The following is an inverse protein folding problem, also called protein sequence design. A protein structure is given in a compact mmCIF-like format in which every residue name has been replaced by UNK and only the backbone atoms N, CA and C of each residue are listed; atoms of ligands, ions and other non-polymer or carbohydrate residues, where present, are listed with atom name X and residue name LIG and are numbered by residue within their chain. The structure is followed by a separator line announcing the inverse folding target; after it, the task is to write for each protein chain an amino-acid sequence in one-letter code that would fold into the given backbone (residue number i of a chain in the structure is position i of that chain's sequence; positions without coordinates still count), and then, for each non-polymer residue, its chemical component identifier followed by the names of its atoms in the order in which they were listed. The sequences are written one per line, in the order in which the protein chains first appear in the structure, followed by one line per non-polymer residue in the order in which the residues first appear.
data_IF_191791320962
#
_entry.id   IF_191791320962
#
_cell.length_a   1.000
_cell.length_b   1.000
_cell.length_c   1.000
_cell.angle_alpha   90.00
_cell.angle_beta   90.00
_cell.angle_gamma   90.00
#
_symmetry.space_group_name_H-M   'P 1'
#
loop_
_entity.id
_entity.type
_entity.pdbx_description
1 polymer ?
#
# COMPACT_ATOMS: atom_id res chain seq x y z
N UNK A 1 -25.50 30.69 -45.06
CA UNK A 1 -25.47 31.23 -43.68
C UNK A 1 -25.53 32.93 -44.14
N UNK A 2 -26.65 33.50 -43.27
CA UNK A 2 -26.51 34.71 -43.17
C UNK A 2 -25.60 35.39 -42.53
N UNK A 3 -25.21 36.43 -43.21
CA UNK A 3 -23.97 37.31 -42.62
C UNK A 3 -24.49 37.77 -41.23
N UNK A 4 -23.22 37.71 -40.19
CA UNK A 4 -23.79 37.72 -38.97
C UNK A 4 -24.05 39.84 -38.84
N UNK A 5 -24.79 40.20 -38.77
CA UNK A 5 -24.82 41.95 -37.74
C UNK A 5 -24.04 41.98 -37.04
N UNK A 6 -22.90 42.70 -36.96
CA UNK A 6 -21.95 43.49 -36.01
C UNK A 6 -22.52 44.48 -35.73
N UNK A 7 -23.12 45.45 -36.32
CA UNK A 7 -23.55 47.01 -36.19
C UNK A 7 -25.21 46.86 -36.11
N UNK A 8 -25.47 47.52 -34.35
CA UNK A 8 -27.06 47.90 -34.16
C UNK A 8 -27.43 48.71 -35.37
N UNK A 9 -28.26 48.17 -36.04
CA UNK A 9 -29.07 49.21 -36.97
C UNK A 9 -30.06 49.90 -36.66
N UNK A 10 -30.31 49.83 -35.30
CA UNK A 10 -31.10 50.80 -34.95
C UNK A 10 -30.19 51.95 -34.31
N UNK A 11 -28.81 52.18 -34.75
CA UNK A 11 -28.10 53.50 -34.39
C UNK A 11 -27.75 53.82 -35.60
N UNK A 12 -27.84 53.40 -36.90
CA UNK A 12 -27.68 53.95 -38.19
C UNK A 12 -28.48 54.80 -38.53
N UNK A 13 -28.64 56.28 -38.38
CA UNK A 13 -29.12 57.23 -39.11
C UNK A 13 -29.67 57.31 -40.19
N UNK A 14 -30.77 57.62 -40.43
CA UNK A 14 -31.31 57.84 -41.98
C UNK A 14 -30.52 58.53 -42.82
N UNK A 15 -29.94 58.15 -43.98
CA UNK A 15 -29.17 59.12 -44.50
C UNK A 15 -29.93 59.86 -45.42
N UNK A 16 -29.56 61.49 -45.42
CA UNK A 16 -30.24 62.61 -45.98
C UNK A 16 -30.35 62.30 -47.70
N UNK A 17 -31.11 62.03 -48.03
CA UNK A 17 -31.71 61.07 -49.43
C UNK A 17 -32.44 62.56 -50.07
N UNK A 18 -32.37 63.62 -49.55
CA UNK A 18 -32.73 64.91 -50.45
C UNK A 18 -31.50 65.90 -50.31
N UNK A 19 -29.67 65.35 -49.65
CA UNK A 19 -29.11 66.25 -49.92
C UNK A 19 -28.68 66.01 -51.43
N UNK A 20 -27.52 66.88 -52.05
CA UNK A 20 -26.48 66.85 -53.12
C UNK A 20 -25.77 65.55 -53.46
N UNK A 21 -25.80 64.49 -52.72
CA UNK A 21 -25.04 63.78 -52.95
C UNK A 21 -25.86 62.48 -53.54
N UNK A 22 -27.16 63.04 -53.57
CA UNK A 22 -27.98 61.99 -54.12
C UNK A 22 -29.21 62.14 -55.38
N UNK A 23 -28.48 63.12 -55.69
CA UNK A 23 -28.97 63.62 -56.58
C UNK A 23 -29.11 63.03 -58.39
N UNK A 24 -27.87 62.37 -58.48
CA UNK A 24 -27.53 61.53 -59.64
C UNK A 24 -28.74 60.32 -59.40
N UNK A 25 -28.42 59.69 -57.90
CA UNK A 25 -29.63 58.58 -58.19
C UNK A 25 -31.31 59.10 -58.27
N UNK A 26 -31.56 60.18 -57.80
CA UNK A 26 -33.11 60.31 -58.09
C UNK A 26 -33.54 60.92 -59.36
N UNK A 27 -32.52 61.52 -60.01
CA UNK A 27 -32.53 61.98 -61.41
C UNK A 27 -32.58 60.67 -62.66
N UNK A 28 -31.63 59.41 -61.76
CA UNK A 28 -32.05 57.90 -62.39
C UNK A 28 -33.51 57.26 -62.51
N UNK A 29 -34.06 57.78 -60.93
CA UNK A 29 -35.31 57.12 -61.30
C UNK A 29 -36.39 57.58 -61.35
N UNK A 30 -36.15 58.84 -61.86
CA UNK A 30 -37.78 59.71 -62.60
C UNK A 30 -37.38 59.76 -63.81
N UNK A 31 -36.01 59.05 -64.59
CA UNK A 31 -35.64 58.65 -65.43
C UNK A 31 -36.14 57.06 -66.42
N UNK A 32 -36.50 56.26 -65.15
CA UNK A 32 -36.72 54.97 -65.01
C UNK A 32 -38.01 54.40 -65.81
N UNK A 33 -38.21 53.53 -67.07
CA UNK A 33 -39.30 53.33 -67.42
C UNK A 33 -40.10 52.13 -66.52
N UNK A 34 -39.56 51.40 -65.75
CA UNK A 34 -39.78 50.25 -64.61
C UNK A 34 -40.52 51.05 -63.20
N UNK A 35 -40.35 52.40 -63.24
CA UNK A 35 -41.11 52.83 -61.81
C UNK A 35 -41.62 54.13 -62.09
N UNK A 36 -43.14 53.78 -62.62
CA UNK A 36 -44.09 55.15 -63.55
C UNK A 36 -44.40 56.04 -62.29
N UNK A 37 -44.62 55.35 -61.26
CA UNK A 37 -45.01 56.40 -60.10
C UNK A 37 -43.82 57.50 -59.48
N UNK A 38 -43.05 57.47 -59.96
CA UNK A 38 -42.00 58.41 -59.81
C UNK A 38 -41.63 59.80 -60.59
N UNK A 39 -42.63 60.82 -60.44
CA UNK A 39 -42.31 62.20 -61.06
C UNK A 39 -41.58 62.70 -61.14
N UNK A 40 -41.79 63.14 -59.43
CA UNK A 40 -40.58 64.49 -58.84
C UNK A 40 -39.46 64.13 -58.30
N UNK A 41 -38.42 64.91 -58.08
CA UNK A 41 -37.41 64.70 -57.13
C UNK A 41 -37.50 64.16 -55.58
N UNK A 42 -38.96 64.83 -55.56
CA UNK A 42 -39.38 64.27 -53.77
C UNK A 42 -39.70 62.84 -53.29
N UNK A 43 -40.50 62.65 -54.65
CA UNK A 43 -41.05 61.57 -54.74
C UNK A 43 -40.16 59.94 -54.55
N UNK A 44 -38.72 60.61 -55.62
CA UNK A 44 -37.40 60.04 -55.36
C UNK A 44 -36.82 59.85 -54.15
N UNK A 45 -36.68 61.06 -53.70
CA UNK A 45 -35.99 60.47 -52.53
C UNK A 45 -36.91 60.06 -51.33
N UNK A 46 -38.67 60.43 -51.68
CA UNK A 46 -39.49 59.69 -50.65
C UNK A 46 -39.28 57.50 -50.86
N UNK A 47 -39.15 57.50 -52.01
CA UNK A 47 -39.46 56.34 -52.53
C UNK A 47 -37.95 55.49 -51.82
N UNK A 48 -36.79 56.42 -52.07
CA UNK A 48 -35.37 56.09 -51.62
C UNK A 48 -35.46 55.47 -49.91
N UNK A 49 -36.12 56.83 -49.06
CA UNK A 49 -36.74 56.82 -47.85
C UNK A 49 -37.10 55.43 -47.17
N UNK A 50 -38.39 55.08 -48.18
CA UNK A 50 -39.11 54.03 -48.09
C UNK A 50 -38.77 52.53 -48.11
N UNK A 51 -37.99 52.46 -49.06
CA UNK A 51 -37.04 51.54 -49.17
C UNK A 51 -35.48 51.00 -48.12
N UNK A 52 -35.15 52.34 -47.70
CA UNK A 52 -34.23 52.35 -46.35
C UNK A 52 -34.97 51.88 -45.23
N UNK A 53 -35.85 52.31 -44.70
CA UNK A 53 -36.75 52.12 -43.89
C UNK A 53 -37.03 50.23 -44.01
N UNK A 54 -37.87 49.74 -44.99
CA UNK A 54 -38.07 48.47 -45.41
C UNK A 54 -36.52 47.59 -45.38
N UNK A 55 -35.05 47.73 -45.50
CA UNK A 55 -33.85 47.29 -46.04
C UNK A 55 -33.83 47.22 -44.20
N UNK A 56 -33.65 48.92 -43.52
CA UNK A 56 -33.44 48.22 -42.05
C UNK A 56 -33.95 47.91 -41.23
N UNK A 57 -35.66 48.00 -41.14
CA UNK A 57 -36.65 47.24 -40.13
C UNK A 57 -36.19 45.84 -40.91
N UNK A 58 -36.00 45.47 -42.01
CA UNK A 58 -35.72 43.85 -41.89
C UNK A 58 -34.05 43.70 -41.19
N UNK A 59 -33.22 43.93 -41.25
CA UNK A 59 -31.82 44.04 -40.16
C UNK A 59 -31.91 44.82 -38.97
N UNK A 60 -32.91 45.32 -38.50
CA UNK A 60 -33.36 45.03 -36.98
C UNK A 60 -34.26 43.92 -36.65
N UNK A 61 -34.95 43.21 -37.15
CA UNK A 61 -35.42 41.80 -37.15
C UNK A 61 -34.56 40.59 -37.04
N UNK A 62 -33.65 40.67 -38.07
CA UNK A 62 -32.61 39.75 -38.10
C UNK A 62 -31.44 40.26 -36.88
N UNK A 63 -31.08 41.09 -36.56
CA UNK A 63 -30.03 41.32 -35.34
C UNK A 63 -30.92 41.09 -34.22
N UNK A 64 -31.79 41.50 -33.39
CA UNK A 64 -33.03 41.04 -32.83
C UNK A 64 -33.05 39.38 -32.60
N UNK A 65 -32.98 38.52 -33.94
CA UNK A 65 -33.24 36.98 -33.97
C UNK A 65 -31.84 36.92 -33.46
N UNK A 66 -30.63 37.59 -34.29
CA UNK A 66 -29.38 36.96 -33.72
C UNK A 66 -28.84 37.07 -32.20
N UNK A 67 -29.52 38.20 -31.24
CA UNK A 67 -29.15 38.43 -30.39
C UNK A 67 -29.91 38.03 -28.96
N UNK A 68 -31.59 36.89 -29.46
CA UNK A 68 -31.84 36.11 -28.94
C UNK A 68 -31.46 35.10 -29.21
N UNK A 69 -30.92 34.59 -30.18
CA UNK A 69 -30.43 33.42 -30.23
C UNK A 69 -28.86 33.15 -29.48
N UNK A 70 -27.96 34.43 -29.50
CA UNK A 70 -26.87 34.37 -29.05
C UNK A 70 -26.89 34.49 -27.03
N UNK A 71 -28.16 34.84 -26.64
CA UNK A 71 -28.33 34.81 -25.04
C UNK A 71 -28.92 33.32 -24.98
N UNK A 72 -29.99 32.65 -25.87
CA UNK A 72 -30.25 31.47 -25.35
C UNK A 72 -29.32 30.88 -25.28
N UNK A 73 -28.34 30.36 -26.27
CA UNK A 73 -27.42 29.87 -25.97
C UNK A 73 -26.43 29.79 -25.12
N UNK A 74 -25.76 31.26 -24.15
CA UNK A 74 -25.44 31.90 -23.31
C UNK A 74 -25.85 30.67 -22.25
N UNK A 75 -27.10 31.12 -22.29
CA UNK A 75 -27.98 30.56 -21.01
C UNK A 75 -28.12 29.32 -20.62
N UNK A 76 -28.57 28.58 -21.67
CA UNK A 76 -27.91 27.08 -22.04
C UNK A 76 -26.75 26.57 -22.04
N UNK A 77 -25.72 26.87 -22.14
CA UNK A 77 -24.66 27.06 -21.80
C UNK A 77 -23.74 26.97 -19.78
N UNK A 78 -24.70 28.11 -19.77
CA UNK A 78 -24.85 28.60 -18.23
C UNK A 78 -25.37 27.50 -17.28
N UNK A 79 -26.62 26.44 -18.03
CA UNK A 79 -26.55 25.55 -17.58
C UNK A 79 -26.45 24.27 -17.42
N UNK A 80 -25.83 23.96 -18.55
CA UNK A 80 -24.87 22.96 -18.83
C UNK A 80 -23.77 22.94 -17.72
N UNK A 81 -23.04 23.56 -18.06
CA UNK A 81 -22.01 24.43 -16.80
C UNK A 81 -22.02 24.16 -15.33
N UNK A 82 -23.59 24.71 -15.19
CA UNK A 82 -24.14 24.24 -14.09
C UNK A 82 -24.15 22.67 -13.39
N UNK A 83 -25.00 22.42 -14.34
CA UNK A 83 -25.37 20.59 -14.22
C UNK A 83 -23.70 19.62 -14.06
N UNK A 84 -22.65 20.58 -15.16
CA UNK A 84 -21.45 19.63 -14.98
C UNK A 84 -20.96 19.62 -13.69
N UNK A 85 -21.01 21.03 -13.51
CA UNK A 85 -20.45 21.18 -11.94
C UNK A 85 -20.94 20.28 -10.88
N UNK A 86 -22.57 20.60 -10.72
CA UNK A 86 -22.97 19.74 -9.65
C UNK A 86 -22.59 18.35 -9.72
N UNK A 87 -22.81 17.32 -11.13
CA UNK A 87 -22.71 16.15 -11.23
C UNK A 87 -20.83 15.75 -10.63
N UNK A 88 -20.17 16.70 -11.07
CA UNK A 88 -18.87 16.80 -10.58
C UNK A 88 -18.44 16.65 -9.28
N UNK A 89 -19.35 17.21 -8.39
CA UNK A 89 -19.08 17.74 -7.05
C UNK A 89 -19.92 15.92 -6.53
N UNK A 90 -20.85 15.69 -6.81
CA UNK A 90 -21.85 14.46 -7.05
C UNK A 90 -21.22 13.20 -6.77
N UNK A 91 -20.26 13.23 -7.99
CA UNK A 91 -19.01 11.96 -8.22
C UNK A 91 -17.79 12.55 -7.45
N UNK A 92 -17.10 13.26 -7.02
CA UNK A 92 -16.26 13.48 -6.29
C UNK A 92 -16.51 13.20 -5.17
N UNK A 93 -17.99 13.69 -4.12
CA UNK A 93 -18.59 12.88 -2.86
C UNK A 93 -18.34 11.39 -3.13
N UNK A 94 -19.19 11.09 -4.18
CA UNK A 94 -19.29 9.47 -4.13
C UNK A 94 -17.77 8.68 -3.97
N UNK A 95 -16.57 9.28 -4.68
CA UNK A 95 -15.31 8.37 -4.44
C UNK A 95 -14.91 8.75 -2.91
N UNK A 96 -14.72 10.36 -2.84
CA UNK A 96 -14.68 10.16 -1.22
C UNK A 96 -15.27 9.63 -0.41
N UNK A 97 -16.37 8.95 -0.49
CA UNK A 97 -17.27 8.00 0.54
C UNK A 97 -16.85 6.48 0.06
N UNK A 98 -16.83 6.37 -1.31
CA UNK A 98 -16.25 5.35 -1.78
C UNK A 98 -14.31 4.87 -1.01
N UNK A 99 -13.55 5.81 -1.10
CA UNK A 99 -12.38 5.38 -0.66
C UNK A 99 -12.11 5.83 1.23
N UNK A 100 -13.21 6.31 1.85
CA UNK A 100 -13.76 6.14 3.35
C UNK A 100 -14.10 4.65 3.48
N UNK A 101 -14.83 4.34 2.62
CA UNK A 101 -15.43 2.92 3.03
C UNK A 101 -14.39 1.62 2.47
N UNK A 102 -13.37 1.99 1.57
CA UNK A 102 -12.16 0.87 1.68
C UNK A 102 -11.24 1.10 2.59
N UNK A 103 -10.90 2.59 3.37
CA UNK A 103 -10.06 2.38 4.56
C UNK A 103 -10.66 1.58 5.76
N UNK A 104 -12.23 2.03 5.62
CA UNK A 104 -12.71 1.31 6.88
C UNK A 104 -12.93 -0.22 6.74
N UNK A 105 -12.94 -0.51 6.03
CA UNK A 105 -12.80 -1.76 5.49
C UNK A 105 -11.26 -2.86 5.61
N UNK A 106 -10.37 -1.76 5.57
CA UNK A 106 -8.72 -1.88 6.02
C UNK A 106 -8.36 -2.34 7.46
N UNK A 107 -9.31 -1.51 7.61
CA UNK A 107 -9.05 -0.97 9.06
C UNK A 107 -9.34 -2.61 10.15
N UNK A 108 -7.85 -2.65 11.16
CA UNK A 108 -8.25 -3.91 11.73
C UNK A 108 -9.49 -3.62 12.85
N UNK A 109 -10.57 -5.03 12.70
CA UNK A 109 -11.79 -4.92 13.45
C UNK A 109 -11.47 -4.38 14.64
N UNK A 110 -11.94 -3.74 15.76
CA UNK A 110 -11.77 -3.81 16.68
C UNK A 110 -12.07 -5.04 17.34
N UNK A 111 -12.08 -5.92 18.60
CA UNK A 111 -12.66 -6.84 19.08
C UNK A 111 -13.12 -6.18 20.78
N UNK A 112 -14.07 -6.61 21.01
CA UNK A 112 -14.45 -6.75 22.41
C UNK A 112 -13.30 -7.34 23.39
N UNK A 113 -13.30 -6.58 25.07
CA UNK A 113 -12.66 -7.20 25.62
C UNK A 113 -13.43 -7.48 27.25
N UNK A 114 -12.88 -8.40 27.55
CA UNK A 114 -13.22 -8.89 28.87
C UNK A 114 -12.43 -7.89 29.84
N UNK A 115 -13.89 -6.52 30.76
CA UNK A 115 -13.54 -5.76 31.35
C UNK A 115 -13.20 -6.98 32.72
N UNK A 116 -11.83 -6.21 33.20
CA UNK A 116 -11.58 -6.33 34.33
C UNK A 116 -10.66 -8.03 34.51
N UNK A 117 -10.34 -8.22 33.48
CA UNK A 117 -9.39 -9.46 33.21
C UNK A 117 -7.77 -9.12 32.53
N UNK A 118 -7.04 -8.98 33.18
CA UNK A 118 -5.78 -8.69 32.92
C UNK A 118 -5.10 -9.60 32.34
N UNK A 119 -3.45 -9.46 31.52
CA UNK A 119 -3.22 -10.84 31.10
C UNK A 119 -2.04 -11.61 31.64
N UNK A 120 -2.17 -12.72 31.88
CA UNK A 120 -1.41 -13.35 33.04
C UNK A 120 0.18 -13.64 32.52
N UNK A 121 0.50 -13.14 30.92
CA UNK A 121 1.78 -13.52 30.71
C UNK A 121 1.89 -12.81 29.47
N UNK A 122 2.98 -11.64 29.51
CA UNK A 122 3.73 -11.28 28.07
C UNK A 122 4.08 -12.03 27.53
N UNK A 123 3.47 -12.65 26.15
CA UNK A 123 4.30 -13.72 25.10
C UNK A 123 5.80 -13.12 24.51
N UNK A 124 6.78 -14.05 25.50
CA UNK A 124 7.91 -13.94 24.90
C UNK A 124 8.34 -13.71 23.12
N UNK A 125 8.36 -12.84 22.63
CA UNK A 125 8.69 -13.00 21.19
C UNK A 125 9.90 -13.69 20.72
N UNK A 126 9.99 -14.93 20.52
CA UNK A 126 10.94 -15.54 19.51
C UNK A 126 11.03 -15.03 18.12
N UNK A 127 12.14 -15.51 17.41
CA UNK A 127 12.49 -15.26 16.42
C UNK A 127 11.47 -16.18 15.06
N UNK A 128 11.00 -15.72 14.39
CA UNK A 128 9.85 -16.43 13.54
C UNK A 128 10.50 -17.78 12.58
N UNK A 129 11.85 -17.56 12.91
CA UNK A 129 12.41 -18.92 12.36
C UNK A 129 12.71 -20.25 13.61
N UNK A 130 12.27 -19.41 14.21
CA UNK A 130 12.56 -20.70 15.67
C UNK A 130 11.20 -21.34 15.98
N UNK A 131 10.11 -20.25 15.61
CA UNK A 131 8.38 -20.31 15.91
C UNK A 131 8.46 -21.30 14.80
N UNK A 132 8.65 -21.34 13.51
CA UNK A 132 8.44 -21.76 12.58
C UNK A 132 9.19 -23.51 12.58
N UNK A 133 10.22 -23.39 13.01
CA UNK A 133 11.37 -25.19 13.03
C UNK A 133 10.31 -25.47 14.58
N UNK A 134 9.69 -25.38 14.99
CA UNK A 134 9.53 -25.18 16.81
C UNK A 134 7.73 -25.72 16.32
N UNK A 135 7.07 -25.78 15.52
CA UNK A 135 5.88 -26.01 14.87
C UNK A 135 6.17 -27.11 13.93
N UNK A 136 7.24 -26.84 13.61
CA UNK A 136 7.48 -28.41 12.31
C UNK A 136 8.01 -29.61 13.16
N UNK A 137 8.57 -29.57 14.63
CA UNK A 137 8.58 -30.22 15.50
C UNK A 137 10.65 -30.85 14.70
N UNK A 138 11.50 -29.94 14.54
CA UNK A 138 12.29 -29.97 13.68
C UNK A 138 13.56 -29.16 14.71
N UNK A 139 14.75 -30.00 14.49
CA UNK A 139 15.79 -29.35 15.25
C UNK A 139 15.68 -27.94 15.00
N UNK A 140 16.16 -27.00 16.03
CA UNK A 140 16.44 -25.75 16.07
C UNK A 140 17.49 -25.50 16.68
N UNK A 141 18.02 -24.74 17.24
CA UNK A 141 19.47 -24.46 17.65
C UNK A 141 19.33 -23.68 18.72
N UNK A 142 19.63 -23.66 19.90
CA UNK A 142 18.98 -23.38 21.48
C UNK A 142 19.52 -21.80 21.64
N UNK A 143 20.19 -21.36 20.64
CA UNK A 143 20.71 -19.74 20.74
C UNK A 143 19.51 -19.41 20.26
N UNK A 144 18.17 -19.61 19.71
CA UNK A 144 17.17 -18.41 19.59
C UNK A 144 16.32 -18.09 20.83
N UNK A 145 16.65 -19.18 21.79
CA UNK A 145 15.58 -18.91 22.92
C UNK A 145 16.58 -18.00 24.05
N UNK A 146 17.90 -17.66 23.14
CA UNK A 146 18.50 -16.66 24.01
C UNK A 146 17.78 -14.68 24.56
N UNK A 147 18.10 -14.50 25.24
CA UNK A 147 17.87 -13.21 24.95
C UNK A 147 18.35 -12.31 24.08
N UNK A 148 19.65 -12.43 23.72
CA UNK A 148 20.46 -11.85 22.32
C UNK A 148 19.85 -12.15 21.04
N UNK A 149 19.38 -13.51 21.09
CA UNK A 149 18.13 -13.73 19.80
C UNK A 149 17.42 -12.94 20.31
N UNK A 150 16.13 -12.71 21.04
CA UNK A 150 15.00 -12.18 21.68
C UNK A 150 15.02 -10.81 21.34
N UNK A 151 16.14 -9.69 21.78
CA UNK A 151 16.44 -8.92 20.84
C UNK A 151 16.86 -8.48 19.61
N UNK A 152 17.19 -9.61 18.65
CA UNK A 152 17.52 -9.91 17.50
C UNK A 152 15.96 -9.79 16.76
N UNK A 153 15.02 -10.15 17.27
CA UNK A 153 13.70 -11.01 16.62
C UNK A 153 12.97 -9.89 16.95
N UNK A 154 13.42 -8.46 17.64
CA UNK A 154 11.83 -7.78 18.08
C UNK A 154 12.71 -6.84 16.75
N UNK A 155 14.21 -6.63 16.88
CA UNK A 155 14.26 -5.77 15.47
C UNK A 155 13.95 -6.11 14.44
N UNK A 156 13.60 -7.26 14.20
CA UNK A 156 13.07 -7.98 12.94
C UNK A 156 12.03 -7.76 13.04
N UNK A 157 11.31 -8.03 13.91
CA UNK A 157 9.45 -7.76 13.63
C UNK A 157 9.22 -6.17 13.22
N UNK A 158 10.10 -5.26 14.19
CA UNK A 158 9.93 -3.65 13.52
C UNK A 158 10.44 -3.42 12.63
N UNK A 159 11.10 -3.97 11.73
CA UNK A 159 11.73 -3.85 9.87
C UNK A 159 10.86 -4.17 9.28
N UNK A 160 10.09 -5.98 9.69
CA UNK A 160 9.03 -5.96 8.49
C UNK A 160 7.83 -4.91 8.46
N UNK A 161 7.64 -4.03 9.64
CA UNK A 161 6.25 -3.34 9.30
C UNK A 161 6.27 -2.38 7.98
N UNK A 162 7.88 -1.96 7.94
CA UNK A 162 8.25 -1.07 6.91
C UNK A 162 8.54 -1.14 5.75
N UNK A 163 8.26 -2.80 5.03
CA UNK A 163 8.30 -3.30 3.94
C UNK A 163 10.04 -3.34 3.25
N UNK A 164 10.83 -3.33 4.05
CA UNK A 164 12.27 -3.71 3.83
C UNK A 164 12.80 -4.56 2.82
N UNK A 165 13.18 -4.18 1.89
CA UNK A 165 13.92 -5.06 0.84
C UNK A 165 15.23 -5.40 1.02
N UNK A 166 15.92 -6.34 1.31
CA UNK A 166 17.63 -6.81 1.65
C UNK A 166 18.05 -7.02 0.08
N UNK A 167 19.25 -6.88 0.08
CA UNK A 167 19.89 -7.27 -1.12
C UNK A 167 21.03 -8.61 -0.59
N UNK A 168 20.59 -9.80 -0.82
CA UNK A 168 21.35 -11.12 -0.62
C UNK A 168 22.29 -11.69 -1.79
N UNK A 169 23.87 -11.24 -1.60
CA UNK A 169 24.89 -11.82 -2.72
C UNK A 169 24.95 -13.60 -2.62
N UNK A 170 24.40 -13.95 -3.37
CA UNK A 170 24.27 -15.76 -3.97
C UNK A 170 25.91 -16.13 -4.43
N UNK A 171 26.77 -16.39 -3.17
CA UNK A 171 28.33 -16.55 -3.78
C UNK A 171 28.22 -17.84 -4.55
N UNK A 172 27.81 -18.29 -5.78
CA UNK A 172 28.27 -19.72 -6.08
C UNK A 172 29.23 -19.25 -7.18
N UNK A 173 30.31 -19.59 -6.58
CA UNK A 173 31.76 -19.93 -6.58
C UNK A 173 32.64 -20.36 -7.98
N UNK A 174 31.48 -20.69 -9.23
CA UNK A 174 31.58 -20.67 -10.15
C UNK A 174 30.89 -19.76 -11.23
N UNK A 175 31.72 -18.93 -11.95
CA UNK A 175 32.13 -18.07 -12.96
C UNK A 175 31.58 -16.54 -12.48
N UNK A 176 32.63 -16.13 -11.44
CA UNK A 176 32.44 -14.47 -11.98
C UNK A 176 31.51 -13.21 -11.64
N UNK A 177 30.47 -13.90 -11.25
CA UNK A 177 28.95 -13.26 -11.59
C UNK A 177 28.51 -13.35 -10.36
N UNK A 178 28.58 -12.12 -9.26
CA UNK A 178 27.50 -11.87 -8.18
C UNK A 178 26.30 -11.79 -8.02
N UNK A 179 25.69 -13.06 -8.20
CA UNK A 179 24.16 -13.02 -8.41
C UNK A 179 23.02 -11.86 -7.17
N UNK A 180 23.07 -10.71 -7.25
CA UNK A 180 22.37 -10.73 -5.94
C UNK A 180 20.98 -10.91 -6.36
N UNK A 181 20.25 -11.13 -5.39
CA UNK A 181 18.38 -11.02 -5.21
C UNK A 181 18.26 -10.28 -4.16
N UNK A 182 16.92 -9.91 -4.77
CA UNK A 182 16.19 -9.28 -3.89
C UNK A 182 15.37 -9.63 -3.08
N UNK A 183 15.18 -9.62 -1.62
CA UNK A 183 14.66 -10.73 -1.17
C UNK A 183 13.44 -9.75 -0.07
N UNK A 184 12.63 -10.13 -0.03
CA UNK A 184 11.37 -9.37 1.26
C UNK A 184 11.80 -9.99 2.40
N UNK A 185 11.94 -8.93 3.31
CA UNK A 185 12.24 -9.32 4.84
C UNK A 185 11.61 -10.43 5.71
N UNK A 186 10.13 -10.50 5.42
CA UNK A 186 9.14 -11.83 5.50
C UNK A 186 9.65 -13.08 5.71
N UNK A 187 10.99 -13.27 4.56
CA UNK A 187 11.10 -14.57 4.24
C UNK A 187 11.62 -15.17 5.81
N UNK A 188 10.97 -16.22 6.54
CA UNK A 188 11.52 -17.32 7.50
C UNK A 188 13.21 -17.75 7.73
N UNK A 189 14.50 -17.36 7.93
CA UNK A 189 15.64 -16.89 7.46
C UNK A 189 16.38 -17.41 8.59
N UNK A 190 17.33 -18.44 8.81
CA UNK A 190 17.74 -18.30 10.24
C UNK A 190 18.84 -17.06 10.48
N UNK A 191 19.13 -16.56 11.62
CA UNK A 191 19.42 -15.52 11.88
C UNK A 191 21.58 -15.99 10.91
N UNK A 192 22.17 -14.87 11.15
CA UNK A 192 23.72 -14.98 10.83
C UNK A 192 24.22 -14.60 12.06
N UNK A 193 23.59 -14.80 12.89
CA UNK A 193 24.56 -14.85 14.28
C UNK A 193 24.17 -15.87 15.16
N UNK A 194 23.32 -17.10 14.63
CA UNK A 194 23.17 -17.80 15.33
C UNK A 194 24.13 -18.79 15.77
N UNK A 195 24.24 -18.97 16.90
CA UNK A 195 25.62 -19.63 17.64
C UNK A 195 25.49 -21.75 17.37
N UNK A 196 25.65 -22.48 17.00
CA UNK A 196 25.50 -23.54 17.27
C UNK A 196 25.53 -24.00 18.76
N UNK A 197 24.66 -25.28 18.79
CA UNK A 197 24.82 -25.52 20.15
C UNK A 197 25.98 -26.37 20.48
N UNK A 198 26.93 -26.69 20.13
CA UNK A 198 28.27 -27.46 20.06
C UNK A 198 29.38 -26.34 21.07
N UNK A 199 28.93 -24.85 20.57
CA UNK A 199 29.54 -23.69 20.77
C UNK A 199 28.86 -23.42 21.62
N UNK A 200 27.76 -23.16 22.65
CA UNK A 200 27.47 -22.48 23.51
C UNK A 200 27.83 -22.75 24.87
N UNK A 201 27.97 -21.50 25.93
CA UNK A 201 28.41 -21.68 26.98
C UNK A 201 27.32 -22.16 28.12
N UNK A 202 27.72 -23.21 28.68
CA UNK A 202 26.44 -23.61 29.82
C UNK A 202 25.89 -22.40 30.47
N UNK A 203 25.93 -20.89 30.58
CA UNK A 203 24.98 -20.04 31.34
C UNK A 203 24.37 -19.46 30.17
N UNK A 204 25.12 -19.47 28.83
CA UNK A 204 23.46 -19.53 27.65
C UNK A 204 22.37 -20.66 27.36
N UNK A 205 23.05 -21.86 27.81
CA UNK A 205 21.98 -23.41 27.61
C UNK A 205 20.97 -22.93 28.64
N UNK A 206 21.52 -22.58 30.27
CA UNK A 206 20.65 -22.34 30.94
C UNK A 206 19.49 -21.07 31.16
N UNK A 207 19.96 -19.98 30.61
CA UNK A 207 19.37 -18.78 30.70
C UNK A 207 18.11 -19.18 28.91
N UNK A 208 18.26 -20.08 27.59
CA UNK A 208 17.72 -20.42 26.94
C UNK A 208 16.50 -21.80 26.99
N UNK A 209 16.82 -23.01 27.95
CA UNK A 209 16.22 -23.61 28.70
C UNK A 209 14.84 -23.63 28.64
N UNK A 210 14.30 -22.29 29.65
CA UNK A 210 13.09 -21.85 30.61
C UNK A 210 12.24 -21.53 29.20
N UNK A 211 12.63 -20.64 28.37
CA UNK A 211 11.79 -19.89 26.61
C UNK A 211 11.74 -20.94 25.76
N UNK A 212 12.86 -21.95 25.72
CA UNK A 212 12.47 -23.02 25.19
C UNK A 212 11.45 -24.32 25.31
N UNK A 213 11.41 -24.56 26.66
CA UNK A 213 10.44 -25.26 27.35
C UNK A 213 8.90 -24.60 27.00
N UNK A 214 8.64 -23.16 27.30
CA UNK A 214 8.11 -22.83 27.34
C UNK A 214 7.28 -22.66 25.50
N UNK A 215 8.14 -22.52 24.63
CA UNK A 215 7.69 -22.31 23.04
C UNK A 215 7.38 -23.91 22.76
N UNK A 216 8.21 -25.42 23.41
CA UNK A 216 7.51 -26.48 23.08
C UNK A 216 6.31 -26.77 23.06
N UNK A 217 5.66 -25.70 24.84
CA UNK A 217 4.36 -26.10 25.00
C UNK A 217 3.25 -25.46 23.83
N UNK A 218 3.52 -24.28 23.82
CA UNK A 218 2.60 -22.89 23.47
C UNK A 218 3.48 -23.44 21.58
N UNK A 219 3.74 -23.21 21.43
CA UNK A 219 4.11 -22.88 19.98
C UNK A 219 4.68 -24.54 19.29
N UNK A 220 4.94 -25.77 19.88
CA UNK A 220 5.44 -26.75 19.38
C UNK A 220 4.14 -27.82 18.94
N UNK A 221 3.17 -27.59 20.29
CA UNK A 221 2.46 -28.48 20.44
C UNK A 221 2.54 -29.56 20.78
N UNK A 222 4.00 -30.30 21.77
CA UNK A 222 4.53 -31.33 22.09
C UNK A 222 3.40 -31.97 22.97
N UNK A 223 3.14 -33.68 23.21
CA UNK A 223 2.51 -33.92 24.30
C UNK A 223 3.45 -33.51 25.58
N UNK A 224 2.58 -33.53 26.59
CA UNK A 224 3.03 -33.02 27.98
C UNK A 224 4.54 -34.71 28.56
N UNK A 225 4.44 -35.42 28.05
CA UNK A 225 5.13 -36.37 28.19
C UNK A 225 6.40 -36.17 27.62
N UNK A 226 6.43 -35.10 26.46
CA UNK A 226 8.02 -34.82 25.65
C UNK A 226 8.29 -33.98 26.76
N UNK A 227 7.47 -33.22 26.93
CA UNK A 227 7.62 -31.70 27.92
C UNK A 227 8.30 -31.85 29.11
N UNK A 228 8.06 -33.02 29.45
CA UNK A 228 8.32 -33.62 31.00
C UNK A 228 9.87 -34.28 30.93
N UNK A 229 9.96 -35.04 29.77
CA UNK A 229 11.22 -35.58 29.35
C UNK A 229 12.23 -34.56 29.32
N UNK A 230 11.92 -33.34 28.37
CA UNK A 230 12.95 -31.55 28.63
C UNK A 230 13.31 -31.56 29.31
N UNK A 231 12.19 -31.22 30.41
CA UNK A 231 12.52 -31.03 31.64
C UNK A 231 13.29 -31.50 32.79
N UNK A 232 12.98 -32.42 32.49
CA UNK A 232 13.85 -33.54 33.57
C UNK A 232 15.29 -34.07 33.14
N UNK A 233 15.68 -33.44 31.57
CA UNK A 233 16.96 -33.70 31.09
C UNK A 233 17.82 -32.49 31.79
N UNK A 234 16.99 -31.24 31.58
CA UNK A 234 17.34 -30.02 32.05
C UNK A 234 17.42 -29.85 33.82
N UNK A 235 17.02 -30.86 33.83
CA UNK A 235 17.10 -31.24 35.65
C UNK A 235 18.25 -31.85 36.40
N UNK A 236 18.34 -32.46 34.96
CA UNK A 236 19.72 -33.73 35.65
C UNK A 236 20.69 -33.35 35.65
N UNK A 237 21.01 -32.60 34.21
CA UNK A 237 22.16 -31.62 33.66
C UNK A 237 22.64 -30.95 34.88
N UNK A 238 21.77 -30.42 35.76
CA UNK A 238 21.87 -29.04 36.97
C UNK A 238 22.33 -29.48 37.94
N UNK A 239 21.69 -31.16 38.15
CA UNK A 239 22.09 -31.41 39.25
C UNK A 239 23.19 -32.87 39.32
N UNK A 240 24.21 -32.71 37.91
CA UNK A 240 25.04 -33.46 37.91
C UNK A 240 26.23 -32.92 38.27
N UNK A 241 26.93 -33.55 39.14
CA UNK A 241 28.47 -33.86 39.71
C UNK A 241 29.31 -33.33 38.67
N UNK A 242 29.36 -33.47 37.85
CA UNK A 242 30.55 -33.01 36.54
C UNK A 242 30.88 -31.32 36.57
N UNK A 243 29.29 -30.73 37.06
CA UNK A 243 29.69 -29.13 36.78
C UNK A 243 30.61 -28.66 38.34
N UNK A 244 31.04 -29.25 39.03
CA UNK A 244 31.84 -28.91 40.11
C UNK A 244 33.36 -29.48 39.97
N UNK A 245 33.55 -29.82 38.61
CA UNK A 245 34.94 -30.34 38.28
C UNK A 245 35.56 -28.80 37.42
N UNK A 246 36.71 -28.88 37.09
CA UNK A 246 37.38 -27.66 36.08
C UNK A 246 36.74 -28.11 34.86
N UNK A 247 36.54 -27.01 34.49
CA UNK A 247 35.88 -27.08 33.09
C UNK A 247 34.57 -28.17 32.13
N UNK A 248 34.34 -28.57 33.60
CA UNK A 248 32.66 -29.62 33.88
C UNK A 248 31.57 -29.05 32.74
N UNK A 249 31.59 -27.23 33.00
CA UNK A 249 30.45 -26.49 32.25
C UNK A 249 30.33 -27.02 30.78
N UNK A 250 31.97 -27.00 30.53
CA UNK A 250 32.22 -27.07 28.93
C UNK A 250 32.03 -28.48 28.70
N UNK A 251 32.66 -29.55 29.72
CA UNK A 251 31.96 -30.30 28.91
C UNK A 251 30.09 -30.81 28.51
N UNK A 252 29.71 -30.15 29.66
CA UNK A 252 28.43 -30.09 29.73
C UNK A 252 27.79 -29.66 28.76
N UNK A 253 28.36 -28.86 28.34
CA UNK A 253 27.45 -28.28 27.12
C UNK A 253 27.68 -28.89 26.24
N UNK A 254 29.36 -29.67 25.79
CA UNK A 254 28.86 -30.55 24.85
C UNK A 254 27.88 -31.92 24.64
N UNK A 255 28.06 -32.45 26.07
CA UNK A 255 27.13 -33.60 26.26
C UNK A 255 25.21 -33.02 26.02
N UNK A 256 24.95 -31.54 26.01
CA UNK A 256 23.53 -31.30 25.96
C UNK A 256 23.97 -30.88 24.33
N UNK A 257 24.65 -30.48 23.41
CA UNK A 257 24.53 -30.48 22.11
C UNK A 257 24.36 -31.65 21.51
N UNK A 258 24.99 -32.83 21.62
CA UNK A 258 25.34 -34.30 21.20
C UNK A 258 23.88 -34.61 21.14
N UNK A 259 23.79 -34.90 22.65
CA UNK A 259 22.61 -35.57 23.01
C UNK A 259 21.29 -35.27 22.26
N UNK A 260 21.25 -33.61 22.58
CA UNK A 260 19.99 -32.62 21.78
C UNK A 260 20.05 -33.35 20.32
N UNK A 261 21.08 -33.22 19.54
CA UNK A 261 21.21 -33.04 18.25
C UNK A 261 20.95 -34.49 17.50
N UNK A 262 21.10 -36.18 18.56
CA UNK A 262 21.39 -37.47 18.23
C UNK A 262 19.21 -37.20 18.40
N UNK A 263 18.93 -36.84 19.49
CA UNK A 263 17.13 -37.37 19.87
C UNK A 263 16.51 -36.66 18.92
N UNK A 264 17.01 -35.63 18.65
CA UNK A 264 16.44 -35.49 16.97
C UNK A 264 16.62 -36.08 15.38
N UNK A 265 17.40 -36.44 15.76
CA UNK A 265 17.77 -37.46 14.25
C UNK A 265 17.34 -38.70 14.75
N UNK A 266 16.73 -38.86 15.71
CA UNK A 266 16.09 -40.56 15.82
C UNK A 266 15.02 -40.00 15.69
N UNK A 267 14.31 -39.20 16.64
CA UNK A 267 12.95 -38.49 16.53
C UNK A 267 12.81 -38.55 14.98
N UNK A 268 13.46 -37.96 13.78
CA UNK A 268 12.84 -38.29 12.43
C UNK A 268 13.23 -39.44 11.82
N UNK A 269 13.63 -40.54 12.54
CA UNK A 269 13.93 -41.78 12.20
C UNK A 269 12.63 -42.65 12.76
N UNK A 270 11.77 -41.97 13.59
CA UNK A 270 10.64 -42.10 14.32
C UNK A 270 11.00 -43.01 15.32
N UNK A 271 12.25 -43.31 15.94
CA UNK A 271 12.58 -44.04 17.49
C UNK A 271 12.95 -43.20 18.31
N UNK A 272 12.41 -41.74 18.53
CA UNK A 272 12.50 -41.17 19.69
C UNK A 272 12.85 -42.02 20.50
N UNK A 273 14.11 -41.76 21.50
CA UNK A 273 14.39 -42.07 22.76
C UNK A 273 14.33 -41.13 24.22
N UNK A 274 14.55 -41.35 25.14
CA UNK A 274 14.18 -40.57 26.71
C UNK A 274 15.47 -39.98 26.96
N UNK A 275 15.16 -39.01 26.58
CA UNK A 275 16.48 -37.56 26.71
C UNK A 275 16.63 -37.42 28.70
N UNK A 276 15.38 -37.90 29.64
CA UNK A 276 16.05 -37.87 31.06
C UNK A 276 16.39 -39.07 31.52
N UNK A 277 16.38 -39.86 30.66
CA UNK A 277 18.03 -41.00 31.02
C UNK A 277 19.48 -40.35 31.04
N UNK A 278 20.09 -40.35 31.86
CA UNK A 278 21.40 -39.46 32.05
C UNK A 278 21.99 -40.73 31.33
N UNK A 279 23.15 -39.89 30.27
CA UNK A 279 23.97 -41.42 29.83
C UNK A 279 25.48 -40.80 30.40
N UNK A 280 26.17 -41.92 31.11
CA UNK A 280 27.44 -41.94 31.80
C UNK A 280 28.31 -41.87 30.05
N UNK A 281 28.22 -43.14 29.84
CA UNK A 281 28.80 -43.27 28.62
C UNK A 281 28.84 -42.14 27.43
N UNK A 282 27.99 -41.18 27.05
CA UNK A 282 28.27 -40.36 26.18
C UNK A 282 28.97 -38.95 26.84
N UNK A 283 28.34 -39.06 28.36
CA UNK A 283 29.52 -38.29 29.15
C UNK A 283 30.98 -37.92 29.03
N UNK A 284 31.38 -39.57 29.40
CA UNK A 284 32.99 -39.80 29.82
C UNK A 284 33.42 -39.55 27.81
N UNK A 285 33.06 -39.62 26.75
CA UNK A 285 32.81 -39.78 25.28
C UNK A 285 33.20 -37.99 25.66
N UNK A 286 32.63 -37.38 25.47
CA UNK A 286 32.20 -35.87 25.94
C UNK A 286 33.91 -34.74 26.28
N UNK A 287 34.15 -35.46 27.69
CA UNK A 287 35.42 -35.58 28.16
C UNK A 287 36.12 -36.04 27.88
N UNK A 288 36.38 -36.75 27.24
CA UNK A 288 37.67 -37.84 26.43
C UNK A 288 37.88 -36.81 24.94
N UNK A 289 37.16 -35.92 24.60
CA UNK A 289 37.29 -35.25 23.29
C UNK A 289 38.08 -33.70 23.61
N UNK A 290 37.71 -33.53 25.18
CA UNK A 290 38.28 -32.35 25.48
C UNK A 290 39.87 -32.30 26.28
N UNK A 291 40.11 -33.65 25.93
CA UNK A 291 41.53 -33.72 26.56
C UNK A 291 42.71 -34.31 25.47
#
# INVERSE_FOLDING_TARGET
MAERIEVDPSKIPCPDFAGAAYGFVRKALVTDPDTPDVTTDEEAAQKLRGQWKIENDALKTQFQAQTQADEQLAENNRRLAQEAREQAESEQRQREVEVAKEREKKRTPLYDFNSGVGITSIPQHLHPYAEKRVSQRKFVELWYFTPEASQEAKEHRSTVDTNRLELAANNEEQKGTTAFTLLSTHSTRPSNNVIPDAKLSWSQIQLAKTPFIECLRSTGNYPDKYIAMFASFYTNMEMHNELRKPEGARVMALYHAEMRRAWYLAADHGEPFDLSVFSETVLQECRNEMW
#
